data_IF_116645810050
#
_entry.id   IF_116645810050
#
_cell.length_a   1.000
_cell.length_b   1.000
_cell.length_c   1.000
_cell.angle_alpha   90.00
_cell.angle_beta   90.00
_cell.angle_gamma   90.00
#
_symmetry.space_group_name_H-M   'P 1'
#
loop_
_entity.id
_entity.type
_entity.pdbx_description
1 polymer ?
#
# COMPACT_ATOMS: atom_id res chain seq x y z
N UNK A 1 4.93 -5.32 -12.46
CA UNK A 1 4.21 -6.59 -12.22
C UNK A 1 3.19 -6.79 -12.92
N UNK A 2 2.24 -6.77 -11.58
CA UNK A 2 1.19 -7.21 -12.05
C UNK A 2 0.38 -6.62 -13.01
N UNK A 3 0.13 -5.32 -13.34
CA UNK A 3 -0.39 -4.24 -14.50
C UNK A 3 -0.05 -4.72 -15.69
N UNK A 4 1.47 -5.04 -15.97
CA UNK A 4 2.17 -4.87 -17.40
C UNK A 4 2.29 -6.66 -17.64
N UNK A 5 1.44 -7.72 -16.67
CA UNK A 5 1.55 -9.26 -16.75
C UNK A 5 1.12 -9.55 -18.58
N UNK A 6 1.56 -9.67 -19.38
CA UNK A 6 1.43 -10.36 -20.63
C UNK A 6 0.45 -11.23 -20.72
N UNK A 7 0.69 -12.09 -19.32
CA UNK A 7 -0.17 -13.27 -19.38
C UNK A 7 -1.82 -13.20 -18.86
N UNK A 8 -1.92 -11.65 -18.13
CA UNK A 8 -3.16 -11.08 -17.66
C UNK A 8 -3.45 -11.86 -16.42
N UNK A 9 -2.60 -12.35 -15.62
CA UNK A 9 -2.73 -13.04 -14.11
C UNK A 9 -2.39 -12.03 -13.39
N UNK A 10 -1.84 -10.92 -13.71
CA UNK A 10 -1.83 -9.82 -12.47
C UNK A 10 -3.05 -9.55 -11.86
N UNK A 11 -3.86 -9.86 -11.77
CA UNK A 11 -5.23 -9.61 -11.29
C UNK A 11 -5.59 -11.04 -10.75
N UNK A 12 -5.17 -11.98 -10.41
CA UNK A 12 -5.40 -12.88 -9.43
C UNK A 12 -4.90 -13.34 -8.64
N UNK A 13 -5.30 -14.17 -7.45
CA UNK A 13 -5.14 -14.00 -6.27
C UNK A 13 -3.94 -14.91 -5.98
N UNK A 14 -3.57 -16.04 -7.06
CA UNK A 14 -2.64 -16.81 -6.99
C UNK A 14 -1.06 -15.91 -7.61
N UNK A 15 -1.11 -15.01 -8.39
CA UNK A 15 -0.07 -14.15 -8.96
C UNK A 15 1.30 -13.94 -7.95
N UNK A 16 1.33 -13.91 -6.55
CA UNK A 16 1.84 -13.55 -5.59
C UNK A 16 3.03 -14.72 -5.24
N UNK A 17 1.46 -15.82 -4.60
CA UNK A 17 1.84 -16.84 -4.45
C UNK A 17 2.56 -18.04 -5.62
N UNK A 18 2.80 -17.57 -6.61
CA UNK A 18 3.41 -18.52 -7.55
C UNK A 18 4.34 -18.06 -7.67
N UNK A 19 4.99 -16.14 -7.49
CA UNK A 19 6.44 -15.81 -7.41
C UNK A 19 7.28 -16.01 -6.39
N UNK A 20 6.42 -16.36 -5.37
CA UNK A 20 6.43 -16.94 -4.02
C UNK A 20 7.69 -17.75 -3.66
N UNK A 21 6.41 -19.29 -4.11
CA UNK A 21 7.18 -20.60 -4.29
C UNK A 21 8.06 -20.56 -5.17
N UNK A 22 8.60 -20.38 -6.84
CA UNK A 22 9.26 -19.88 -7.55
C UNK A 22 10.31 -19.87 -6.77
N UNK A 23 10.67 -18.36 -6.00
CA UNK A 23 11.58 -18.31 -5.53
C UNK A 23 12.59 -18.55 -4.32
N UNK A 24 11.18 -18.84 -3.32
CA UNK A 24 12.02 -19.81 -2.33
C UNK A 24 12.52 -21.28 -3.00
N UNK A 25 11.92 -21.87 -4.06
CA UNK A 25 12.91 -23.17 -4.54
C UNK A 25 13.93 -22.95 -4.75
N UNK A 26 14.49 -21.38 -5.05
CA UNK A 26 15.48 -21.23 -6.21
C UNK A 26 16.46 -20.90 -4.70
N UNK A 27 15.78 -20.08 -3.68
CA UNK A 27 17.05 -20.11 -2.43
C UNK A 27 17.54 -20.96 -1.80
N UNK A 28 18.88 -21.28 -1.33
CA UNK A 28 19.37 -21.92 0.24
C UNK A 28 18.57 -21.27 1.06
N UNK A 29 19.70 -22.23 2.56
CA UNK A 29 18.63 -21.87 3.72
C UNK A 29 19.31 -20.75 4.13
N UNK A 30 20.53 -20.13 3.96
CA UNK A 30 21.10 -19.20 4.51
C UNK A 30 20.18 -17.72 3.96
N UNK A 31 20.07 -17.84 2.50
CA UNK A 31 19.22 -16.92 2.07
C UNK A 31 17.93 -16.97 2.42
N UNK A 32 17.23 -17.17 2.54
CA UNK A 32 15.72 -17.85 3.33
C UNK A 32 15.60 -17.18 4.87
N UNK A 33 17.05 -17.41 5.47
CA UNK A 33 17.53 -17.50 6.99
C UNK A 33 17.44 -15.52 7.02
N UNK A 34 17.91 -14.87 6.06
CA UNK A 34 18.01 -13.34 5.89
C UNK A 34 16.74 -13.04 5.72
N UNK A 35 15.83 -13.13 5.18
CA UNK A 35 14.43 -13.12 4.66
C UNK A 35 13.44 -13.19 6.32
N UNK A 36 13.97 -14.35 6.49
CA UNK A 36 13.12 -14.36 7.93
C UNK A 36 13.42 -13.21 8.90
N UNK A 37 14.97 -13.25 9.17
CA UNK A 37 15.19 -12.41 10.22
C UNK A 37 15.14 -10.81 10.00
N UNK A 38 14.45 -10.57 8.60
CA UNK A 38 14.23 -9.18 8.58
C UNK A 38 12.56 -9.24 8.65
N UNK A 39 12.14 -10.02 8.67
CA UNK A 39 10.40 -10.26 9.03
C UNK A 39 10.22 -9.88 10.33
N UNK A 40 11.56 -10.64 11.47
CA UNK A 40 10.87 -10.83 12.79
C UNK A 40 11.61 -9.27 13.16
N UNK A 41 12.76 -8.30 12.77
CA UNK A 41 13.17 -7.16 12.53
C UNK A 41 11.86 -6.19 12.40
N UNK A 42 11.14 -6.37 11.78
CA UNK A 42 10.23 -5.27 10.95
C UNK A 42 8.76 -5.40 11.20
N UNK A 43 8.64 -6.67 12.12
CA UNK A 43 7.18 -7.13 12.40
C UNK A 43 5.95 -6.06 13.48
N UNK A 44 6.61 -5.33 14.57
CA UNK A 44 6.70 -4.03 15.49
C UNK A 44 6.52 -3.19 14.75
N UNK A 45 7.00 -2.94 13.68
CA UNK A 45 7.32 -1.86 12.96
C UNK A 45 5.91 -1.38 12.28
N UNK A 46 5.49 -2.54 11.08
CA UNK A 46 4.72 -2.46 10.98
C UNK A 46 3.12 -2.24 11.57
N UNK A 47 2.91 -3.24 12.56
CA UNK A 47 1.64 -3.21 13.49
C UNK A 47 2.12 -1.31 14.06
N UNK A 48 3.05 -0.80 14.09
CA UNK A 48 3.05 0.71 14.54
C UNK A 48 2.36 1.57 13.55
N UNK A 49 3.10 1.17 12.20
CA UNK A 49 2.33 2.08 11.03
C UNK A 49 0.80 1.52 10.86
N UNK A 50 0.62 0.43 11.15
CA UNK A 50 -0.93 0.32 11.11
C UNK A 50 -2.07 1.01 12.27
N UNK A 51 -1.13 0.77 13.48
CA UNK A 51 -1.94 1.79 14.33
C UNK A 51 -2.17 3.08 14.18
N UNK A 52 -0.72 4.17 13.70
CA UNK A 52 -0.78 5.06 13.15
C UNK A 52 -1.76 5.62 12.26
N UNK A 53 -1.72 5.16 11.16
CA UNK A 53 -3.07 4.76 9.98
C UNK A 53 -4.45 4.84 10.60
N UNK A 54 -4.65 3.76 11.93
CA UNK A 54 -6.23 3.93 12.29
C UNK A 54 -6.44 5.16 13.06
N UNK A 55 -5.52 6.37 13.74
CA UNK A 55 -5.72 7.33 13.90
C UNK A 55 -6.14 8.58 12.82
N UNK A 56 -5.69 8.68 11.75
CA UNK A 56 -5.79 9.11 10.52
C UNK A 56 -7.19 8.84 9.86
N UNK A 57 -7.59 7.02 9.96
CA UNK A 57 -8.80 6.61 9.29
C UNK A 57 -9.93 7.82 10.52
N UNK A 58 -9.78 7.39 11.91
CA UNK A 58 -10.80 7.64 13.06
C UNK A 58 -10.63 9.41 12.61
N UNK A 59 -10.15 10.03 12.59
CA UNK A 59 -10.07 11.10 12.79
C UNK A 59 -10.54 11.94 11.38
N UNK A 60 -10.45 11.73 9.85
CA UNK A 60 -10.96 11.33 8.89
C UNK A 60 -12.54 11.49 8.92
N UNK A 61 -13.00 10.13 9.66
CA UNK A 61 -14.40 9.77 9.93
C UNK A 61 -15.10 10.66 10.93
N UNK A 62 -14.37 11.28 11.79
CA UNK A 62 -14.87 12.34 13.27
C UNK A 62 -14.75 13.85 12.22
N UNK A 63 -14.38 14.07 11.50
CA UNK A 63 -14.14 15.22 10.45
C UNK A 63 -15.69 14.61 9.75
N UNK A 64 -15.98 13.95 8.81
CA UNK A 64 -17.44 13.43 7.92
C UNK A 64 -19.04 13.71 8.72
N UNK A 65 -18.66 12.88 9.82
CA UNK A 65 -19.20 13.12 10.76
C UNK A 65 -19.75 14.25 11.88
N UNK A 66 -18.64 15.41 11.82
CA UNK A 66 -19.36 16.59 12.84
C UNK A 66 -18.66 16.21 14.18
N UNK A 67 -17.95 14.75 15.05
CA UNK A 67 -17.56 14.37 16.00
C UNK A 67 -16.18 15.08 16.60
N UNK A 68 -15.87 16.49 15.93
CA UNK A 68 -14.86 17.08 16.33
C UNK A 68 -14.17 16.94 17.99
N UNK A 69 -12.94 16.33 18.33
CA UNK A 69 -12.89 16.60 19.67
C UNK A 69 -13.39 17.80 20.38
N UNK A 70 -13.68 17.89 21.47
CA UNK A 70 -13.76 19.20 22.36
C UNK A 70 -12.38 19.89 22.40
N UNK A 71 -12.83 21.31 22.29
CA UNK A 71 -11.79 22.22 22.31
C UNK A 71 -11.51 22.61 20.82
N UNK A 72 -11.73 21.80 19.80
CA UNK A 72 -10.90 21.86 18.42
C UNK A 72 -11.81 22.67 17.42
N UNK A 73 -11.71 23.19 16.65
CA UNK A 73 -12.65 23.90 15.68
C UNK A 73 -12.89 22.32 14.06
N UNK A 74 -11.92 22.49 13.35
CA UNK A 74 -11.18 21.52 11.74
C UNK A 74 -10.29 20.85 12.16
N UNK A 75 -10.43 19.73 11.01
CA UNK A 75 -9.39 18.49 10.44
C UNK A 75 -8.14 19.98 10.43
N UNK A 76 -6.94 19.91 10.59
CA UNK A 76 -5.90 20.36 10.41
C UNK A 76 -4.71 19.60 9.48
N UNK A 77 -4.40 20.75 7.88
CA UNK A 77 -3.83 20.30 7.59
C UNK A 77 -2.57 19.86 7.42
N UNK A 78 -1.90 20.93 7.96
CA UNK A 78 -0.44 20.91 8.98
C UNK A 78 -0.22 19.78 9.85
N UNK A 79 -1.25 19.63 10.84
CA UNK A 79 -0.66 18.46 12.00
C UNK A 79 -0.88 17.43 10.83
N UNK A 80 -2.12 16.78 9.73
CA UNK A 80 -2.01 16.06 9.07
C UNK A 80 -0.77 15.63 8.32
N UNK A 81 -0.35 16.54 7.47
CA UNK A 81 1.18 16.43 6.99
C UNK A 81 2.23 16.20 7.98
N UNK A 82 2.11 16.85 8.94
CA UNK A 82 3.54 16.34 9.74
C UNK A 82 3.25 14.71 10.90
N UNK A 83 1.90 14.42 10.62
CA UNK A 83 1.55 12.77 11.23
C UNK A 83 1.86 12.04 10.27
N UNK A 84 1.36 12.15 9.08
CA UNK A 84 1.92 11.75 7.95
C UNK A 84 3.04 11.22 7.21
N UNK A 85 4.39 12.52 7.44
CA UNK A 85 5.72 12.74 7.45
C UNK A 85 6.23 12.11 8.75
N UNK A 86 5.91 11.43 9.81
CA UNK A 86 6.29 10.72 10.95
C UNK A 86 5.58 9.08 10.61
N UNK A 87 4.88 8.78 9.72
CA UNK A 87 4.36 7.54 9.62
C UNK A 87 5.83 7.13 8.12
N UNK A 88 5.99 8.15 7.50
CA UNK A 88 7.08 7.48 6.11
C UNK A 88 8.00 7.86 6.56
N UNK A 89 8.46 8.50 7.91
CA UNK A 89 9.68 8.31 8.65
C UNK A 89 10.04 6.85 8.90
N UNK A 90 9.37 6.18 9.39
CA UNK A 90 8.93 4.38 9.96
C UNK A 90 9.04 3.78 8.43
N UNK A 91 8.56 4.16 7.10
CA UNK A 91 8.72 3.30 5.97
C UNK A 91 9.78 3.28 5.36
N UNK A 92 10.50 4.56 5.35
CA UNK A 92 12.00 5.25 4.91
C UNK A 92 12.69 4.05 5.87
N UNK A 93 12.42 4.00 6.96
CA UNK A 93 13.49 3.35 7.52
C UNK A 93 13.40 1.82 6.87
N UNK A 94 12.35 1.35 7.23
CA UNK A 94 11.89 -0.47 6.90
C UNK A 94 12.10 -0.25 5.34
N UNK A 95 12.08 0.42 4.45
CA UNK A 95 12.09 0.35 2.95
C UNK A 95 14.08 0.56 2.63
N UNK A 96 14.70 1.36 3.57
CA UNK A 96 16.05 1.27 3.51
C UNK A 96 16.82 0.37 3.77
N UNK A 97 16.38 -0.49 5.17
CA UNK A 97 16.46 -1.62 5.55
C UNK A 97 16.58 -2.97 4.83
N UNK A 98 15.23 -3.36 4.35
CA UNK A 98 15.16 -4.18 2.97
C UNK A 98 15.71 -4.03 1.97
N UNK A 99 15.90 -2.98 0.88
CA UNK A 99 17.04 -3.09 -0.04
C UNK A 99 18.57 -3.31 0.78
N UNK A 100 18.88 -2.95 1.79
CA UNK A 100 20.26 -3.50 2.25
C UNK A 100 19.83 -4.50 2.18
N UNK A 101 19.26 -5.66 2.93
CA UNK A 101 19.09 -7.07 2.81
C UNK A 101 19.59 -7.39 1.59
N UNK A 102 18.32 -6.84 0.63
CA UNK A 102 17.71 -7.34 -0.50
C UNK A 102 19.34 -7.69 -1.50
N UNK A 103 20.08 -6.53 -1.28
CA UNK A 103 21.63 -5.87 -1.73
C UNK A 103 22.46 -7.33 -1.34
N UNK A 104 22.84 -7.73 -0.64
CA UNK A 104 23.54 -8.97 0.27
C UNK A 104 22.79 -10.08 -0.08
N UNK A 105 21.65 -10.63 -0.20
CA UNK A 105 20.85 -11.78 -0.84
C UNK A 105 21.48 -11.40 -2.29
N UNK A 106 21.33 -10.29 -3.04
CA UNK A 106 21.54 -10.65 -4.61
C UNK A 106 23.24 -10.88 -4.81
N UNK A 107 23.96 -9.92 -3.76
CA UNK A 107 25.44 -10.16 -3.67
C UNK A 107 25.60 -11.38 -3.64
N UNK A 108 25.15 -12.77 -2.80
CA UNK A 108 25.43 -13.84 -2.58
C UNK A 108 24.84 -15.30 -3.06
N UNK A 109 23.97 -14.67 -4.44
CA UNK A 109 23.47 -15.80 -5.27
C UNK A 109 24.74 -16.56 -6.19
N UNK A 110 24.39 -17.63 -6.34
CA UNK A 110 25.00 -18.52 -7.16
C UNK A 110 24.70 -18.20 -8.89
N UNK A 111 26.02 -18.86 -9.49
CA UNK A 111 25.61 -18.47 -10.77
C UNK A 111 24.75 -19.54 -11.18
N UNK A 112 24.27 -20.81 -10.82
CA UNK A 112 23.24 -21.11 -10.95
C UNK A 112 21.91 -20.78 -10.14
N UNK A 113 21.69 -20.03 -9.18
CA UNK A 113 20.78 -19.39 -8.91
C UNK A 113 20.02 -18.03 -9.76
N UNK A 114 20.95 -17.67 -10.34
CA UNK A 114 20.79 -16.56 -11.38
C UNK A 114 20.46 -16.76 -12.50
N UNK A 115 20.61 -18.05 -13.03
CA UNK A 115 20.40 -18.72 -14.40
C UNK A 115 18.62 -19.25 -14.43
N UNK A 116 18.65 -19.58 -12.60
CA UNK A 116 17.30 -19.90 -12.61
C UNK A 116 16.22 -18.83 -12.88
N UNK A 117 16.64 -17.61 -11.48
CA UNK A 117 15.73 -16.91 -12.06
C UNK A 117 15.59 -16.14 -13.26
N UNK A 118 16.75 -15.87 -14.17
CA UNK A 118 16.66 -15.67 -15.73
C UNK A 118 15.59 -16.16 -16.57
N UNK A 119 15.07 -17.75 -15.84
CA UNK A 119 14.07 -17.94 -16.58
C UNK A 119 12.45 -17.62 -16.04
N UNK A 120 12.14 -16.89 -15.25
CA UNK A 120 11.48 -16.13 -14.75
C UNK A 120 11.01 -14.83 -15.09
N UNK A 121 10.00 -14.56 -16.41
CA UNK A 121 10.32 -13.58 -16.99
C UNK A 121 9.42 -12.48 -16.09
N UNK A 122 10.01 -10.97 -16.18
CA UNK A 122 9.72 -10.20 -15.06
C UNK A 122 8.10 -10.03 -15.70
N UNK A 123 7.37 -9.57 -16.46
CA UNK A 123 6.40 -9.21 -17.28
C UNK A 123 5.56 -10.27 -17.48
N UNK A 124 5.73 -11.66 -17.71
CA UNK A 124 5.31 -12.71 -18.13
C UNK A 124 5.27 -13.68 -17.13
N UNK A 125 3.91 -14.02 -16.39
CA UNK A 125 3.88 -14.93 -15.27
C UNK A 125 3.62 -16.00 -15.82
N UNK A 126 3.34 -16.76 -16.88
CA UNK A 126 2.90 -17.33 -17.72
C UNK A 126 4.37 -18.62 -18.25
N UNK A 127 5.46 -18.23 -17.50
CA UNK A 127 7.11 -18.48 -17.34
C UNK A 127 6.95 -19.09 -15.71
N UNK A 128 6.51 -18.61 -14.95
CA UNK A 128 6.69 -18.70 -13.36
C UNK A 128 5.31 -20.35 -13.13
N UNK A 129 6.04 -21.21 -12.55
CA UNK A 129 5.77 -22.90 -12.66
C UNK A 129 4.56 -22.67 -11.64
N UNK A 130 3.32 -22.95 -11.56
CA UNK A 130 2.75 -23.40 -10.18
C UNK A 130 3.56 -24.75 -9.64
N UNK A 131 3.82 -23.96 -8.09
CA UNK A 131 4.70 -24.42 -6.98
C UNK A 131 3.54 -24.89 -5.88
N UNK A 132 4.21 -25.88 -5.12
CA UNK A 132 3.71 -26.22 -3.99
C UNK A 132 4.03 -25.77 -2.83
N UNK A 133 3.18 -25.14 -1.51
CA UNK A 133 3.90 -24.13 -0.80
C UNK A 133 4.80 -24.40 -0.12
N UNK A 134 5.83 -23.51 -0.30
CA UNK A 134 7.61 -23.62 0.30
C UNK A 134 7.76 -23.31 1.47
N UNK A 135 6.73 -22.74 2.23
CA UNK A 135 6.97 -22.18 3.70
C UNK A 135 6.64 -23.10 4.71
N UNK A 136 7.59 -22.49 5.89
CA UNK A 136 7.03 -23.45 6.82
C UNK A 136 6.24 -22.53 7.73
N UNK A 137 5.29 -22.09 7.62
CA UNK A 137 4.43 -21.38 8.65
C UNK A 137 3.87 -21.89 9.82
N UNK A 138 4.81 -23.02 10.53
CA UNK A 138 4.75 -23.59 12.03
C UNK A 138 5.35 -22.79 12.45
N UNK A 139 6.66 -22.52 12.13
CA UNK A 139 7.83 -21.93 12.84
C UNK A 139 8.02 -20.28 12.81
N UNK A 140 6.69 -19.66 12.43
CA UNK A 140 6.50 -18.23 12.31
C UNK A 140 5.21 -17.77 12.92
N UNK A 141 4.89 -16.58 13.42
CA UNK A 141 3.80 -15.57 13.81
C UNK A 141 3.25 -15.95 12.13
N UNK A 142 1.78 -15.35 12.60
CA UNK A 142 1.04 -14.92 11.17
C UNK A 142 1.49 -13.37 10.31
N UNK A 143 1.96 -12.74 11.57
CA UNK A 143 2.43 -11.48 10.51
C UNK A 143 4.11 -11.72 10.32
N UNK A 144 4.56 -12.26 10.58
CA UNK A 144 6.26 -12.94 10.07
C UNK A 144 6.05 -13.49 8.44
N UNK A 145 5.18 -14.49 8.69
CA UNK A 145 4.56 -15.82 7.38
C UNK A 145 4.41 -14.69 6.42
N UNK A 146 3.59 -13.80 7.00
CA UNK A 146 3.23 -12.07 5.81
C UNK A 146 3.99 -10.93 4.98
N UNK A 147 5.20 -11.18 6.10
CA UNK A 147 6.24 -10.48 5.76
C UNK A 147 7.23 -10.81 4.83
N UNK A 148 7.57 -12.27 5.46
CA UNK A 148 8.18 -13.08 4.96
C UNK A 148 7.81 -13.25 3.28
N UNK A 149 6.69 -13.57 3.22
CA UNK A 149 6.34 -14.31 2.06
C UNK A 149 6.03 -12.61 0.79
N UNK A 150 5.82 -11.64 1.53
CA UNK A 150 6.22 -10.31 0.71
C UNK A 150 7.60 -10.05 0.74
N UNK A 151 8.75 -10.02 1.39
CA UNK A 151 9.86 -9.95 0.94
C UNK A 151 10.27 -11.27 0.09
N UNK A 152 10.12 -12.15 0.24
CA UNK A 152 10.58 -12.94 -1.03
C UNK A 152 10.29 -12.68 -2.18
N UNK A 153 8.89 -12.64 -2.54
CA UNK A 153 8.29 -12.15 -3.35
C UNK A 153 8.68 -10.58 -4.37
N UNK A 154 8.41 -9.69 -3.41
CA UNK A 154 9.28 -8.16 -3.44
C UNK A 154 10.56 -8.33 -4.48
N UNK A 155 11.65 -9.22 -3.71
CA UNK A 155 12.97 -9.07 -4.08
C UNK A 155 12.73 -9.69 -5.53
N UNK A 156 12.42 -10.20 -6.14
CA UNK A 156 12.08 -11.09 -7.54
C UNK A 156 12.21 -9.74 -8.24
N UNK A 157 10.58 -8.93 -8.15
CA UNK A 157 10.41 -7.77 -8.58
C UNK A 157 11.38 -6.47 -8.93
N UNK A 158 12.12 -6.22 -7.57
CA UNK A 158 12.92 -5.45 -7.25
C UNK A 158 14.39 -6.06 -8.26
N UNK A 159 14.71 -6.85 -8.13
CA UNK A 159 16.00 -7.73 -8.50
C UNK A 159 15.89 -7.72 -10.34
N UNK A 160 14.69 -8.12 -10.93
CA UNK A 160 14.36 -8.52 -12.05
C UNK A 160 13.82 -7.21 -12.63
N UNK A 161 13.45 -6.02 -12.03
CA UNK A 161 13.00 -5.06 -12.25
C UNK A 161 13.97 -3.78 -12.97
N UNK A 162 13.53 -2.86 -13.72
CA UNK A 162 14.03 -1.60 -13.27
C UNK A 162 13.66 -0.17 -12.00
N UNK A 163 14.24 0.70 -12.65
CA UNK A 163 13.96 2.05 -11.78
C UNK A 163 12.50 2.34 -12.12
N UNK A 164 12.60 2.42 -13.44
CA UNK A 164 11.04 2.58 -14.51
C UNK A 164 9.81 1.56 -13.27
N UNK A 165 9.89 0.37 -13.31
CA UNK A 165 9.21 -0.31 -12.27
C UNK A 165 9.04 0.19 -10.86
N UNK A 166 9.88 0.23 -10.08
CA UNK A 166 10.39 0.29 -9.03
C UNK A 166 9.71 1.87 -8.41
N UNK A 167 9.75 2.54 -9.63
CA UNK A 167 9.06 4.44 -9.29
C UNK A 167 7.43 4.03 -10.00
N UNK A 168 6.97 3.11 -10.66
CA UNK A 168 5.64 2.54 -11.40
C UNK A 168 4.41 2.74 -9.37
N UNK A 169 3.43 3.63 -9.54
CA UNK A 169 2.12 3.54 -8.55
C UNK A 169 1.14 3.47 -8.89
N UNK A 170 0.16 3.06 -8.68
CA UNK A 170 -1.38 3.48 -8.97
C UNK A 170 -1.71 4.56 -7.91
N UNK A 171 -2.19 5.55 -8.39
CA UNK A 171 -2.12 6.83 -7.77
C UNK A 171 -3.62 6.23 -6.68
N UNK A 172 -4.47 5.50 -7.17
CA UNK A 172 -5.69 4.64 -6.26
C UNK A 172 -5.10 4.52 -4.91
N UNK A 173 -4.16 3.87 -4.17
CA UNK A 173 -3.87 3.80 -3.48
C UNK A 173 -3.17 4.64 -2.03
N UNK A 174 -3.23 6.20 -2.80
CA UNK A 174 -3.21 6.78 -1.54
C UNK A 174 -4.74 7.48 -1.23
N UNK A 175 -5.67 6.93 -1.56
CA UNK A 175 -7.11 6.77 -1.66
C UNK A 175 -7.05 5.37 -0.33
N UNK A 176 -6.57 5.07 -0.27
CA UNK A 176 -6.83 3.49 0.86
C UNK A 176 -7.24 3.69 1.92
N UNK A 177 -7.07 5.05 2.72
CA UNK A 177 -7.60 5.49 4.24
C UNK A 177 -9.05 5.47 3.64
N UNK A 178 -9.47 5.60 2.61
CA UNK A 178 -10.81 6.05 2.46
C UNK A 178 -11.34 4.14 2.13
N UNK A 179 -10.89 3.32 1.72
CA UNK A 179 -11.36 2.04 2.65
C UNK A 179 -11.68 1.21 0.66
N UNK A 180 -11.46 2.26 -0.23
CA UNK A 180 -11.66 1.99 -2.11
C UNK A 180 -10.69 0.80 -2.27
N UNK A 181 -9.24 1.06 -1.89
CA UNK A 181 -8.59 -0.20 -2.52
C UNK A 181 -9.02 -2.13 -1.91
N UNK A 182 -9.30 -1.34 -0.33
CA UNK A 182 -9.65 -2.63 0.51
C UNK A 182 -11.01 -3.33 -0.38
N UNK A 183 -11.99 -2.72 -0.52
CA UNK A 183 -13.42 -2.97 -0.79
C UNK A 183 -13.11 -3.69 -2.02
N UNK A 184 -12.84 -3.41 -2.86
CA UNK A 184 -12.41 -4.33 -4.67
C UNK A 184 -11.43 -5.35 -4.01
N UNK A 185 -11.02 -5.43 -2.99
CA UNK A 185 -10.33 -7.10 -2.74
C UNK A 185 -10.90 -8.10 -2.06
N UNK A 186 -11.76 -7.32 -1.46
CA UNK A 186 -12.34 -8.35 -0.30
C UNK A 186 -13.37 -9.29 -1.10
N UNK A 187 -14.13 -9.44 -2.31
CA UNK A 187 -14.42 -10.88 -2.71
C UNK A 187 -13.20 -11.50 -3.78
N UNK A 188 -12.21 -11.63 -3.27
CA UNK A 188 -10.97 -11.92 -3.85
C UNK A 188 -10.79 -12.95 -2.50
N UNK A 189 -10.43 -12.76 -1.47
CA UNK A 189 -9.70 -12.99 -0.36
C UNK A 189 -10.44 -14.41 -0.63
N UNK A 190 -9.70 -15.39 -0.61
CA UNK A 190 -10.28 -16.96 -0.31
C UNK A 190 -10.41 -17.72 -1.49
N UNK A 191 -10.66 -16.96 -2.67
CA UNK A 191 -10.93 -17.63 -3.86
C UNK A 191 -9.99 -17.50 -5.13
N UNK A 192 -9.12 -18.37 -5.33
CA UNK A 192 -8.26 -18.90 -6.00
C UNK A 192 -8.54 -18.34 -8.07
N UNK A 193 -9.54 -18.38 -7.97
CA UNK A 193 -10.00 -18.39 -9.60
C UNK A 193 -11.10 -16.94 -9.51
N UNK A 194 -10.90 -16.30 -8.69
CA UNK A 194 -11.55 -14.48 -8.47
C UNK A 194 -10.17 -13.75 -9.48
N UNK A 195 -10.74 -13.34 -10.35
CA UNK A 195 -10.44 -12.47 -11.10
C UNK A 195 -10.94 -10.54 -10.78
N UNK A 196 -10.18 -9.96 -10.65
CA UNK A 196 -11.11 -8.54 -10.04
C UNK A 196 -10.93 -7.54 -10.72
N UNK A 197 -11.88 -7.26 -11.69
CA UNK A 197 -12.50 -6.80 -12.99
C UNK A 197 -11.66 -5.39 -13.06
N UNK A 198 -10.95 -5.21 -14.20
CA UNK A 198 -10.13 -4.04 -14.13
C UNK A 198 -10.65 -2.47 -14.44
N UNK A 199 -11.88 -2.29 -14.62
CA UNK A 199 -12.95 -1.45 -14.87
C UNK A 199 -13.49 -1.38 -13.50
N UNK A 200 -13.75 -1.84 -12.29
CA UNK A 200 -14.57 -2.26 -11.43
C UNK A 200 -14.63 -0.32 -10.66
N UNK A 201 -13.08 -0.21 -10.59
CA UNK A 201 -13.06 0.92 -9.72
C UNK A 201 -13.54 2.40 -10.89
N UNK A 202 -13.50 2.30 -12.17
CA UNK A 202 -13.93 3.17 -13.03
C UNK A 202 -15.33 3.76 -12.86
N UNK A 203 -15.78 2.51 -13.30
CA UNK A 203 -16.92 2.66 -13.38
C UNK A 203 -17.71 2.92 -12.54
N UNK A 204 -17.72 2.35 -11.07
CA UNK A 204 -17.94 3.06 -9.51
C UNK A 204 -17.93 4.59 -9.28
N UNK A 205 -16.61 5.23 -10.20
CA UNK A 205 -16.24 6.35 -10.00
C UNK A 205 -17.30 7.16 -10.79
N UNK A 206 -17.57 6.33 -11.91
CA UNK A 206 -18.56 6.98 -13.06
C UNK A 206 -19.84 7.32 -12.43
N UNK A 207 -20.23 6.19 -11.85
CA UNK A 207 -21.70 6.21 -11.35
C UNK A 207 -21.69 7.32 -10.04
N UNK A 208 -21.08 7.33 -9.30
CA UNK A 208 -20.92 7.80 -8.04
C UNK A 208 -21.01 9.22 -8.23
N UNK A 209 -20.41 9.88 -9.40
CA UNK A 209 -20.37 11.30 -10.36
C UNK A 209 -22.11 11.45 -10.59
N UNK A 210 -22.53 10.67 -11.40
CA UNK A 210 -23.74 10.72 -11.90
C UNK A 210 -24.79 10.98 -10.61
N UNK A 211 -24.64 10.62 -9.31
CA UNK A 211 -25.34 10.78 -8.11
C UNK A 211 -25.55 12.24 -7.83
N UNK A 212 -23.95 12.86 -8.32
CA UNK A 212 -23.57 14.21 -7.49
C UNK A 212 -24.45 15.20 -8.10
N UNK A 213 -24.68 16.39 -7.78
CA UNK A 213 -25.25 17.45 -7.94
C UNK A 213 -24.31 18.04 -8.21
N UNK A 214 -24.32 19.54 -9.29
CA UNK A 214 -23.19 20.04 -9.83
C UNK A 214 -22.13 20.51 -8.90
N UNK A 215 -22.47 21.18 -7.95
CA UNK A 215 -21.95 21.47 -6.66
C UNK A 215 -20.96 20.60 -6.06
N UNK A 216 -21.71 19.37 -5.61
CA UNK A 216 -21.19 18.27 -5.16
C UNK A 216 -19.54 17.61 -6.21
N UNK A 217 -20.34 17.79 -7.55
CA UNK A 217 -19.72 17.07 -8.50
C UNK A 217 -18.16 18.08 -8.57
N UNK A 218 -18.35 18.81 -8.42
CA UNK A 218 -17.07 19.63 -8.97
C UNK A 218 -16.09 19.85 -7.68
N UNK A 219 -17.09 19.41 -6.60
CA UNK A 219 -15.48 19.53 -5.12
C UNK A 219 -14.79 18.52 -5.29
N UNK A 220 -15.15 17.05 -5.57
CA UNK A 220 -14.57 15.92 -5.82
C UNK A 220 -13.45 16.00 -7.51
N UNK A 221 -14.14 16.60 -8.46
CA UNK A 221 -13.69 16.77 -10.05
C UNK A 221 -12.22 17.84 -9.51
N UNK A 222 -12.27 18.58 -8.50
CA UNK A 222 -11.60 20.14 -8.25
C UNK A 222 -10.44 19.22 -7.89
N UNK A 223 -10.47 18.30 -7.40
CA UNK A 223 -9.15 17.79 -6.69
C UNK A 223 -7.80 17.53 -8.00
N UNK A 224 -8.43 17.19 -8.21
CA UNK A 224 -7.49 16.66 -9.82
C UNK A 224 -6.23 17.51 -10.27
N UNK A 225 -6.67 18.64 -10.31
CA UNK A 225 -5.30 19.70 -10.34
C UNK A 225 -4.49 19.80 -9.10
N UNK A 226 -4.79 19.84 -7.51
CA UNK A 226 -3.67 19.55 -6.79
C UNK A 226 -3.17 18.38 -6.58
N UNK A 227 -3.65 17.14 -7.37
CA UNK A 227 -3.32 16.08 -7.47
C UNK A 227 -2.51 15.78 -8.45
N UNK A 228 -2.59 16.89 -9.34
CA UNK A 228 -1.15 16.43 -10.24
C UNK A 228 -0.06 17.14 -9.77
N UNK A 229 -0.08 17.59 -9.01
CA UNK A 229 1.28 18.65 -9.12
C UNK A 229 1.91 18.06 -7.99
N UNK A 230 1.25 17.22 -6.88
CA UNK A 230 1.45 16.43 -6.02
C UNK A 230 2.28 15.20 -6.25
N UNK A 231 1.40 14.57 -7.50
CA UNK A 231 1.97 13.08 -7.87
C UNK A 231 3.31 13.66 -8.86
N UNK A 232 3.85 14.58 -8.94
CA UNK A 232 4.67 14.53 -10.09
C UNK A 232 5.83 15.08 -9.09
N UNK A 233 5.82 15.61 -8.16
CA UNK A 233 6.97 15.31 -7.21
C UNK A 233 7.03 14.33 -6.31
N UNK A 234 6.45 13.47 -5.99
CA UNK A 234 5.85 11.82 -5.37
C UNK A 234 6.82 10.91 -6.31
N UNK A 235 6.91 11.40 -7.74
CA UNK A 235 7.11 10.60 -8.73
C UNK A 235 8.77 11.18 -8.88
N UNK A 236 8.89 11.93 -8.87
CA UNK A 236 10.27 12.72 -8.45
C UNK A 236 11.22 12.00 -7.00
N UNK A 237 10.51 12.02 -6.40
CA UNK A 237 11.31 11.31 -5.00
C UNK A 237 11.30 10.42 -5.40
N UNK A 238 10.19 9.29 -5.78
CA UNK A 238 10.52 7.74 -5.69
C UNK A 238 11.88 7.59 -6.84
N UNK A 239 11.80 8.44 -7.91
CA UNK A 239 12.98 7.78 -8.50
C UNK A 239 13.98 7.93 -8.20
N UNK A 240 14.46 9.19 -7.17
CA UNK A 240 15.17 9.43 -6.75
C UNK A 240 15.35 8.21 -5.66
N UNK A 241 14.64 8.04 -4.83
CA UNK A 241 15.20 7.15 -3.56
C UNK A 241 15.22 5.06 -4.39
N UNK A 242 14.72 5.25 -5.66
CA UNK A 242 14.68 3.93 -6.08
C UNK A 242 16.12 3.81 -6.94
N UNK A 243 16.61 4.79 -7.29
CA UNK A 243 17.31 4.95 -7.69
C UNK A 243 19.12 4.63 -6.72
N UNK A 244 18.89 5.61 -5.31
CA UNK A 244 19.68 5.32 -3.98
C UNK A 244 19.47 3.80 -3.66
N UNK A 245 18.50 3.02 -4.04
CA UNK A 245 18.11 1.67 -3.02
C UNK A 245 18.85 0.96 -4.13
N UNK A 246 18.98 1.04 -5.38
CA UNK A 246 19.95 0.47 -6.74
C UNK A 246 21.10 0.35 -6.38
N UNK A 247 22.22 0.96 -5.93
CA UNK A 247 23.51 1.02 -5.20
C UNK A 247 23.43 -0.44 -4.52
N UNK A 248 22.80 -0.95 -3.81
CA UNK A 248 22.91 -2.11 -3.31
C UNK A 248 22.81 -3.67 -4.10
N UNK A 249 22.10 -3.17 -4.85
CA UNK A 249 22.33 -4.33 -6.43
C UNK A 249 23.81 -3.96 -6.89
N UNK A 250 23.85 -3.12 -7.24
CA UNK A 250 25.26 -3.02 -7.43
C UNK A 250 26.78 -2.84 -6.67
N UNK A 251 26.26 -3.03 -5.25
CA UNK A 251 27.34 -3.60 -4.71
C UNK A 251 27.93 -2.45 -3.82
N UNK A 252 27.45 -1.21 -3.73
CA UNK A 252 27.51 0.25 -3.10
C UNK A 252 26.18 0.70 -1.90
N UNK A 253 26.69 1.24 -1.62
CA UNK A 253 25.72 2.03 -0.41
C UNK A 253 24.97 3.41 -0.93
N UNK A 254 23.98 2.76 -0.76
CA UNK A 254 22.70 3.66 -0.59
C UNK A 254 22.96 5.12 0.37
N UNK A 255 22.36 6.59 0.24
CA UNK A 255 22.66 7.56 1.02
C UNK A 255 21.54 7.25 1.99
N UNK A 256 21.44 6.99 3.18
CA UNK A 256 20.48 6.89 4.58
C UNK A 256 19.99 8.64 4.26
N UNK A 257 20.89 9.47 4.52
CA UNK A 257 20.30 10.67 4.79
C UNK A 257 19.28 11.74 3.76
N UNK A 258 19.68 10.93 2.87
CA UNK A 258 18.76 11.20 1.76
C UNK A 258 17.60 10.82 1.55
N UNK A 259 17.19 9.49 1.62
CA UNK A 259 16.50 8.69 1.28
C UNK A 259 15.49 8.80 2.30
N UNK A 260 16.08 8.98 4.13
CA UNK A 260 14.96 9.73 5.29
C UNK A 260 14.24 10.96 4.91
N UNK A 261 15.22 11.81 4.41
CA UNK A 261 14.88 13.25 4.12
C UNK A 261 13.52 13.39 3.16
N UNK A 262 14.03 12.13 2.06
CA UNK A 262 12.98 12.36 0.63
C UNK A 262 11.59 11.19 1.26
N UNK A 263 11.79 10.11 2.16
CA UNK A 263 10.65 9.88 2.74
C UNK A 263 10.21 10.35 3.40
N UNK A 264 10.17 11.55 4.26
CA UNK A 264 9.61 12.57 5.40
C UNK A 264 8.92 13.01 4.64
N UNK A 265 9.69 14.27 3.02
CA UNK A 265 8.86 14.73 2.27
C UNK A 265 7.67 13.99 1.46
N UNK A 266 8.21 12.71 1.24
CA UNK A 266 6.63 12.14 0.56
C UNK A 266 5.61 11.55 1.36
N UNK A 267 6.06 11.64 3.01
CA UNK A 267 4.81 11.76 3.99
C UNK A 267 3.98 12.93 3.72
N UNK A 268 4.90 13.88 3.65
CA UNK A 268 4.04 15.55 3.92
C UNK A 268 3.10 15.35 2.47
N UNK A 269 3.60 15.18 1.03
CA UNK A 269 2.80 15.50 0.46
C UNK A 269 1.49 13.90 0.49
N UNK A 270 1.79 13.00 0.58
CA UNK A 270 0.84 12.11 1.08
C UNK A 270 -0.02 12.14 2.24
N UNK A 271 0.08 12.95 3.13
CA UNK A 271 -0.67 13.75 4.16
C UNK A 271 -1.65 15.02 3.76
N UNK A 272 -1.03 15.67 2.90
CA UNK A 272 -1.72 17.01 2.27
C UNK A 272 -2.76 16.31 0.93
N UNK A 273 -2.58 15.05 0.71
CA UNK A 273 -3.20 14.38 -0.61
C UNK A 273 -4.13 13.92 0.31
N UNK A 274 -4.35 13.21 1.57
CA UNK A 274 -4.92 12.72 2.22
C UNK A 274 -5.56 13.82 3.23
N UNK A 275 -5.34 14.84 3.39
CA UNK A 275 -6.38 15.99 4.12
C UNK A 275 -6.92 16.21 3.00
N UNK A 276 -6.99 16.53 1.42
CA UNK A 276 -7.92 17.18 0.68
C UNK A 276 -8.56 16.01 0.23
N UNK A 277 -8.51 15.17 0.25
CA UNK A 277 -9.68 13.81 0.32
C UNK A 277 -10.55 14.18 1.49
N UNK A 278 -9.84 13.53 2.41
CA UNK A 278 -10.89 13.80 3.73
C UNK A 278 -11.79 14.99 3.44
N UNK A 279 -11.33 16.64 3.37
CA UNK A 279 -11.79 17.46 3.38
C UNK A 279 -12.60 17.97 1.96
N UNK A 280 -13.08 17.36 1.17
CA UNK A 280 -13.47 17.43 -0.39
C UNK A 280 -14.57 16.47 0.27
N UNK A 281 -14.14 15.33 0.58
CA UNK A 281 -15.35 14.28 0.68
C UNK A 281 -16.52 14.67 1.82
N UNK A 282 -15.90 15.10 2.76
CA UNK A 282 -16.44 15.82 3.91
C UNK A 282 -17.79 16.64 4.10
N UNK A 283 -17.10 17.74 2.91
CA UNK A 283 -18.03 18.76 2.31
C UNK A 283 -18.97 18.20 1.47
N UNK A 284 -19.39 17.35 0.52
CA UNK A 284 -19.85 16.36 -0.44
C UNK A 284 -21.01 15.87 0.52
N UNK A 285 -20.36 15.52 1.52
CA UNK A 285 -21.33 14.42 2.70
C UNK A 285 -21.93 14.99 3.09
N UNK A 286 -21.99 16.43 3.69
CA UNK A 286 -22.60 17.10 4.53
C UNK A 286 -23.85 18.02 3.86
N UNK A 287 -23.76 17.99 2.68
CA UNK A 287 -24.78 18.67 2.08
C UNK A 287 -25.96 17.02 0.77
N UNK A 288 -25.47 16.04 0.64
CA UNK A 288 -26.35 14.45 0.55
C UNK A 288 -27.11 14.90 0.83
N UNK A 289 -28.33 14.32 0.08
CA UNK A 289 -29.59 14.20 0.33
C UNK A 289 -29.71 12.41 0.72
N UNK A 290 -30.91 12.12 1.66
CA UNK A 290 -31.40 10.72 2.09
C UNK A 290 -30.77 9.55 0.90
N UNK A 291 -31.64 10.40 -0.79
CA UNK A 291 -32.11 9.76 -1.41
C UNK A 291 -30.11 9.34 -1.95
N UNK A 292 -29.49 10.04 -2.10
CA UNK A 292 -28.45 9.99 -2.64
C UNK A 292 -27.25 9.15 -1.59
N UNK A 293 -27.55 9.03 -0.63
CA UNK A 293 -26.57 8.55 0.94
C UNK A 293 -26.94 7.09 0.45
N UNK A 294 -28.70 6.71 0.07
CA UNK A 294 -29.04 5.20 -0.11
C UNK A 294 -28.02 4.25 -1.19
N UNK A 295 -28.44 5.54 -2.44
CA UNK A 295 -27.67 5.63 -3.88
C UNK A 295 -26.69 4.90 -3.40
N UNK A 296 -25.37 5.54 -2.69
CA UNK A 296 -24.00 4.86 -2.77
C UNK A 296 -23.80 3.83 -1.83
N UNK A 297 -24.74 3.67 -0.69
CA UNK A 297 -24.64 2.30 0.17
C UNK A 297 -24.71 1.53 -0.99
N UNK A 298 -25.45 0.94 -1.98
CA UNK A 298 -26.21 0.50 -3.11
C UNK A 298 -24.91 -0.03 -4.11
N UNK A 299 -24.48 1.34 -4.45
CA UNK A 299 -23.33 1.87 -5.18
C UNK A 299 -21.77 0.72 -4.63
N UNK A 300 -21.73 0.83 -3.72
CA UNK A 300 -20.91 0.31 -2.32
C UNK A 300 -20.93 -1.31 -2.43
N UNK A 301 -22.00 -1.27 -2.61
CA UNK A 301 -22.48 -3.26 -2.40
C UNK A 301 -21.83 -3.42 -0.90
N UNK A 302 -22.07 -2.56 0.00
CA UNK A 302 -21.51 -2.49 1.51
C UNK A 302 -22.05 -3.64 2.45
N UNK A 303 -22.57 -4.78 2.30
CA UNK A 303 -23.39 -5.77 3.07
C UNK A 303 -22.30 -7.08 2.56
N UNK A 304 -21.22 -6.90 2.09
CA UNK A 304 -20.09 -7.59 1.79
C UNK A 304 -19.46 -8.20 3.19
N UNK A 305 -19.12 -7.10 3.51
CA UNK A 305 -18.09 -6.50 4.29
C UNK A 305 -18.01 -7.10 5.83
N UNK A 306 -17.30 -7.61 6.44
CA UNK A 306 -17.00 -8.23 7.43
C UNK A 306 -17.02 -6.98 8.97
N UNK A 307 -17.35 -7.42 9.69
CA UNK A 307 -17.52 -6.33 10.70
C UNK A 307 -15.79 -6.39 11.84
N UNK A 308 -15.27 -5.50 12.32
CA UNK A 308 -14.50 -5.39 13.03
C UNK A 308 -13.07 -4.75 12.45
N UNK A 309 -12.05 -4.96 13.20
CA UNK A 309 -10.43 -4.29 12.60
C UNK A 309 -9.78 -5.14 12.19
N UNK A 310 -9.21 -5.80 10.70
CA UNK A 310 -8.32 -6.52 10.01
C UNK A 310 -6.86 -5.86 10.24
N UNK A 311 -6.33 -7.04 9.89
CA UNK A 311 -4.68 -6.46 9.71
C UNK A 311 -4.57 -8.00 8.85
N UNK A 312 -3.95 -7.90 7.95
CA UNK A 312 -3.64 -9.11 6.67
C UNK A 312 -4.40 -9.76 6.17
N UNK A 313 -5.68 -9.17 6.09
CA UNK A 313 -7.16 -9.68 5.86
C UNK A 313 -7.67 -11.07 7.21
N UNK A 314 -6.65 -11.07 8.31
CA UNK A 314 -7.56 -11.78 9.25
C UNK A 314 -7.65 -10.99 10.51
N UNK A 315 -9.19 -11.08 10.88
CA UNK A 315 -9.34 -10.18 12.54
C UNK A 315 -8.19 -9.89 13.51
N UNK A 316 -8.31 -8.64 14.04
CA UNK A 316 -7.10 -9.00 15.29
C UNK A 316 -8.19 -7.98 16.37
N UNK A 317 -8.17 -7.98 17.47
CA UNK A 317 -8.72 -7.32 18.46
C UNK A 317 -8.42 -5.86 18.02
N UNK A 318 -10.20 -5.60 18.54
CA UNK A 318 -9.97 -3.95 17.97
C UNK A 318 -9.30 -3.54 19.20
N UNK A 319 -8.29 -2.64 18.97
CA UNK A 319 -7.32 -1.54 19.82
C UNK A 319 -8.34 -0.83 20.50
N UNK A 320 -7.24 -0.46 21.41
CA UNK A 320 -8.01 0.69 22.06
C UNK A 320 -8.74 2.29 21.35
N UNK A 321 -9.83 2.92 21.13
CA UNK A 321 -9.73 4.10 20.66
C UNK A 321 -8.69 5.15 20.71
N UNK A 322 -8.38 5.51 19.74
CA UNK A 322 -6.88 5.99 19.33
C UNK A 322 -7.23 7.38 19.49
N UNK A 323 -6.89 8.77 20.46
CA UNK A 323 -6.76 9.80 20.35
C UNK A 323 -6.44 10.65 18.62
N UNK A 324 -7.38 11.26 18.39
CA UNK A 324 -7.28 11.60 17.13
C UNK A 324 -7.21 13.36 17.30
N UNK A 325 -6.87 13.95 18.57
CA UNK A 325 -7.30 15.18 18.89
C UNK A 325 -5.31 16.01 18.29
N UNK A 326 -4.69 15.24 18.24
CA UNK A 326 -3.57 15.59 17.40
C UNK A 326 -3.75 15.99 15.87
N UNK A 327 -4.54 15.41 15.42
CA UNK A 327 -4.52 16.04 14.16
C UNK A 327 -5.84 16.70 13.66
N UNK A 328 -6.62 18.21 14.34
CA UNK A 328 -7.22 18.88 14.77
C UNK A 328 -6.54 20.53 15.15
N UNK A 329 -6.94 21.06 14.68
CA UNK A 329 -6.74 22.61 15.53
C UNK A 329 -7.71 23.12 16.34
N UNK A 330 -7.31 23.98 17.60
CA UNK A 330 -8.23 24.54 18.14
C UNK A 330 -8.41 26.43 17.72
#
# INVERSE_FOLDING_TARGET
MRDIDTSEAGHNMMFLTNILNNMLSIFNADQKAMFLALAREQEGIYRQIAEKRLVLIKAFRANIEGTIPAGYKALSETAVKNYVAGIFDLDGTLSYRRAEVYGAIAKSLTATQIAAIKKLAFNDSSTWKEMPDQTDKKSMTHEQDVLYSTYVSEFFSWYAGSIEADVYFCPERHGTYFGGFYMKDYPAIGHSDYFIPIDLTSDAGVNMLALLTDSQRAQITGIKEPLQVMLTEILAIRRTIATEFRKFLAGTTANKALVMQLSHRYGELDGALSYLYATRFAAVYKTLTQTQKDALVKLRNQNVFPEGVYLYADPVKTPAEPDTSILFSK
#
